data_IF_688416221228
#
_entry.id   IF_688416221228
#
_cell.length_a   1.000
_cell.length_b   1.000
_cell.length_c   1.000
_cell.angle_alpha   90.00
_cell.angle_beta   90.00
_cell.angle_gamma   90.00
#
_symmetry.space_group_name_H-M   'P 1'
#
loop_
_entity.id
_entity.type
_entity.pdbx_description
1 polymer ?
#
# COMPACT_ATOMS: atom_id res chain seq x y z
N UNK A 1 -0.57 -19.01 1.01
CA UNK A 1 0.77 -19.39 1.57
C UNK A 1 1.58 -18.02 1.29
N UNK A 2 2.67 -18.12 1.57
CA UNK A 2 3.91 -16.99 1.96
C UNK A 2 5.12 -17.53 2.35
N UNK A 3 5.88 -17.44 1.28
CA UNK A 3 7.12 -18.02 0.81
C UNK A 3 7.15 -19.81 1.24
N UNK A 4 6.01 -20.26 0.34
CA UNK A 4 5.73 -21.46 0.14
C UNK A 4 4.99 -22.00 2.09
N UNK A 5 5.04 -21.36 2.83
CA UNK A 5 4.41 -21.72 4.21
C UNK A 5 3.06 -21.30 4.12
N UNK A 6 2.35 -22.30 4.76
CA UNK A 6 1.22 -22.07 4.82
C UNK A 6 0.67 -21.25 5.81
N UNK A 7 -0.03 -20.09 5.47
CA UNK A 7 -0.36 -19.42 6.38
C UNK A 7 -2.43 -19.11 6.94
N UNK A 8 -2.80 -19.90 6.62
CA UNK A 8 -4.06 -19.79 6.54
C UNK A 8 -4.68 -19.94 7.98
N UNK A 9 -4.67 -20.38 9.08
CA UNK A 9 -4.54 -20.63 10.14
C UNK A 9 -3.65 -19.98 11.27
N UNK A 10 -2.91 -18.74 10.70
CA UNK A 10 -2.18 -17.97 11.48
C UNK A 10 -2.47 -16.86 11.88
N UNK A 11 -2.50 -16.75 12.96
CA UNK A 11 -3.57 -15.00 13.50
C UNK A 11 -2.59 -13.59 12.77
N UNK A 12 -3.03 -12.61 12.43
CA UNK A 12 -2.79 -11.64 11.83
C UNK A 12 -1.12 -10.76 11.98
N UNK A 13 -1.02 -11.03 13.36
CA UNK A 13 0.32 -10.34 14.30
C UNK A 13 1.39 -11.56 13.74
N UNK A 14 1.00 -12.83 13.77
CA UNK A 14 1.86 -13.75 12.97
C UNK A 14 2.45 -13.72 11.88
N UNK A 15 1.08 -13.45 11.03
CA UNK A 15 1.35 -13.06 9.06
C UNK A 15 2.08 -12.07 9.08
N UNK A 16 2.19 -10.85 10.38
CA UNK A 16 2.91 -9.26 9.97
C UNK A 16 4.65 -9.48 10.04
N UNK A 17 4.59 -10.89 10.94
CA UNK A 17 5.80 -10.95 11.56
C UNK A 17 6.95 -11.58 10.18
N UNK A 18 5.75 -12.66 9.59
CA UNK A 18 6.32 -12.96 8.41
C UNK A 18 6.88 -11.84 7.01
N UNK A 19 6.20 -10.92 7.65
CA UNK A 19 7.06 -9.86 6.33
C UNK A 19 5.78 -9.24 5.39
N UNK A 20 4.19 -9.59 6.07
CA UNK A 20 3.50 -8.71 5.54
C UNK A 20 2.84 -7.53 6.00
N UNK A 21 2.83 -5.92 5.83
CA UNK A 21 2.30 -5.03 5.55
C UNK A 21 1.09 -4.86 5.23
N UNK A 22 0.47 -3.95 5.72
CA UNK A 22 -1.03 -3.50 5.33
C UNK A 22 -1.63 -2.26 5.44
N UNK A 23 -1.85 -1.44 4.85
CA UNK A 23 -2.32 -0.52 4.58
C UNK A 23 -3.81 -0.14 4.01
N UNK A 24 -4.82 0.14 5.17
CA UNK A 24 -6.13 -0.42 5.22
C UNK A 24 -6.67 0.91 4.56
N UNK A 25 -8.13 0.88 3.86
CA UNK A 25 -8.73 2.30 3.14
C UNK A 25 -8.86 3.36 4.47
N UNK A 26 -9.45 2.65 5.70
CA UNK A 26 -9.54 3.27 6.44
C UNK A 26 -8.71 3.78 6.97
N UNK A 27 -8.60 5.22 7.85
CA UNK A 27 -7.58 5.88 8.56
C UNK A 27 -6.88 5.41 9.74
N UNK A 28 -5.54 4.36 9.26
CA UNK A 28 -4.81 4.07 10.40
C UNK A 28 -3.91 4.31 11.40
N UNK A 29 -3.41 5.74 11.23
CA UNK A 29 -2.64 6.85 12.02
C UNK A 29 -3.17 6.65 13.29
N UNK A 30 -2.27 6.73 14.19
CA UNK A 30 -2.30 6.80 15.47
C UNK A 30 -2.86 8.17 15.86
N UNK A 31 -4.31 8.54 16.24
CA UNK A 31 -4.66 9.80 16.52
C UNK A 31 -3.76 10.80 17.56
N UNK A 32 -3.37 10.30 17.93
CA UNK A 32 -3.39 10.87 20.06
C UNK A 32 -1.35 11.03 19.79
N UNK A 33 -1.21 10.45 18.97
CA UNK A 33 0.34 10.56 18.62
C UNK A 33 1.06 11.28 17.75
N UNK A 34 2.40 12.10 17.37
CA UNK A 34 2.81 12.70 16.70
C UNK A 34 3.01 11.82 15.23
N UNK A 35 3.40 12.56 14.23
CA UNK A 35 4.06 11.95 13.28
C UNK A 35 5.36 11.30 13.47
N UNK A 36 6.39 11.48 14.45
CA UNK A 36 7.14 10.75 14.54
C UNK A 36 7.33 9.92 15.43
N UNK A 37 6.21 10.16 16.53
CA UNK A 37 5.60 8.83 17.48
C UNK A 37 5.03 7.57 16.40
N UNK A 38 4.29 8.20 15.87
CA UNK A 38 3.43 6.98 14.60
C UNK A 38 4.27 5.54 13.97
N UNK A 39 5.76 6.36 13.15
CA UNK A 39 6.63 5.62 13.03
C UNK A 39 7.43 4.82 14.33
N UNK A 40 7.86 5.71 15.26
CA UNK A 40 8.73 4.99 16.51
C UNK A 40 8.05 3.92 16.70
N UNK A 41 6.79 4.23 16.67
CA UNK A 41 5.68 3.15 17.71
C UNK A 41 6.13 1.37 17.09
N UNK A 42 6.23 2.14 15.99
CA UNK A 42 6.59 0.18 15.16
C UNK A 42 8.09 0.28 14.73
N UNK A 43 9.23 0.80 14.74
CA UNK A 43 10.36 0.39 14.65
C UNK A 43 10.55 0.08 15.85
N UNK A 44 10.10 0.26 16.94
CA UNK A 44 10.18 -0.02 18.09
C UNK A 44 9.99 -1.77 18.71
N UNK A 45 9.17 -2.01 17.90
CA UNK A 45 8.61 -3.34 17.75
C UNK A 45 9.43 -4.22 16.86
N UNK A 46 9.63 -3.35 15.73
CA UNK A 46 10.65 -4.08 14.41
C UNK A 46 12.12 -4.62 14.79
N UNK A 47 12.80 -3.52 15.16
CA UNK A 47 14.47 -3.28 15.27
C UNK A 47 14.29 -2.75 17.03
N UNK A 48 15.44 -4.04 17.26
CA UNK A 48 15.95 -3.97 18.84
C UNK A 48 17.31 -2.94 18.95
N UNK A 49 17.78 -2.66 18.27
CA UNK A 49 19.03 -1.49 17.97
C UNK A 49 18.25 -0.41 17.61
N UNK A 50 18.51 0.40 18.83
CA UNK A 50 18.33 2.29 19.53
C UNK A 50 18.78 2.54 18.17
N UNK A 51 20.16 2.67 17.93
CA UNK A 51 20.82 3.48 17.04
C UNK A 51 20.10 3.39 15.40
N UNK A 52 19.62 2.28 15.27
CA UNK A 52 19.15 1.32 13.70
C UNK A 52 17.69 1.83 13.46
N UNK A 53 17.04 1.99 14.85
CA UNK A 53 15.67 2.72 14.67
C UNK A 53 15.46 3.99 14.37
N UNK A 54 16.61 4.93 15.23
CA UNK A 54 17.03 6.08 14.69
C UNK A 54 17.21 7.04 13.26
N UNK A 55 18.20 5.95 12.73
CA UNK A 55 18.72 6.23 11.52
C UNK A 55 17.69 5.68 10.65
N UNK A 56 16.49 4.63 10.46
CA UNK A 56 15.54 4.78 10.15
C UNK A 56 14.54 5.10 10.19
N UNK A 57 14.12 5.81 11.13
CA UNK A 57 13.41 7.09 11.53
C UNK A 57 13.47 8.62 10.80
N UNK A 58 14.86 9.09 10.63
CA UNK A 58 15.11 9.67 9.56
C UNK A 58 15.14 9.68 8.44
N UNK A 59 15.50 8.29 8.08
CA UNK A 59 15.33 7.96 6.46
C UNK A 59 13.92 7.75 5.86
N UNK A 60 12.70 7.39 7.10
CA UNK A 60 11.13 7.71 6.23
C UNK A 60 11.07 8.74 6.67
N UNK A 61 11.13 9.80 7.21
CA UNK A 61 10.61 10.79 7.56
C UNK A 61 11.34 11.62 6.20
N UNK A 62 12.54 11.71 5.60
CA UNK A 62 12.88 11.95 4.77
C UNK A 62 12.36 11.54 3.34
N UNK A 63 11.99 10.28 3.03
CA UNK A 63 11.86 9.62 2.15
C UNK A 63 10.57 10.04 1.48
N UNK A 64 9.68 10.99 2.58
CA UNK A 64 8.20 10.92 2.52
C UNK A 64 8.32 12.22 2.49
N UNK A 65 9.47 13.33 2.55
CA UNK A 65 9.32 14.69 2.47
C UNK A 65 8.30 15.12 3.98
N UNK A 66 8.16 14.59 5.21
CA UNK A 66 7.79 14.83 6.45
C UNK A 66 8.12 14.70 7.49
N UNK A 67 9.67 15.56 7.71
CA UNK A 67 10.45 16.31 8.44
C UNK A 67 9.60 16.90 9.01
N UNK A 68 9.27 17.99 8.28
CA UNK A 68 8.83 19.17 9.09
C UNK A 68 7.51 19.05 9.59
N UNK A 69 6.75 17.99 9.78
CA UNK A 69 5.70 17.52 10.60
C UNK A 69 6.17 16.71 11.50
N UNK A 70 7.22 16.36 11.24
CA UNK A 70 7.62 15.48 12.76
C UNK A 70 6.98 15.59 14.19
N UNK A 71 6.74 16.63 14.69
CA UNK A 71 6.46 17.14 15.97
C UNK A 71 4.79 17.35 15.55
N UNK A 72 4.35 17.42 14.68
CA UNK A 72 2.72 17.58 14.37
C UNK A 72 2.04 16.54 14.77
N UNK A 73 0.69 16.80 15.49
CA UNK A 73 -0.08 15.88 16.03
C UNK A 73 -0.69 15.05 14.59
N UNK A 74 -1.01 13.80 14.66
CA UNK A 74 -1.63 12.84 13.63
C UNK A 74 -3.04 13.88 13.06
N UNK A 75 -3.72 14.54 14.07
CA UNK A 75 -5.05 15.14 13.36
C UNK A 75 -4.85 16.26 13.08
N UNK A 76 -3.89 16.69 13.02
CA UNK A 76 -3.57 18.35 11.83
C UNK A 76 -2.71 17.75 10.83
N UNK A 77 -3.05 16.94 10.32
CA UNK A 77 -2.62 16.16 9.26
C UNK A 77 -3.63 16.62 7.86
N UNK A 78 -3.51 17.25 6.84
CA UNK A 78 -3.85 16.52 5.73
C UNK A 78 -3.96 15.61 5.29
N UNK A 79 -4.84 15.25 4.03
CA UNK A 79 -5.52 14.04 3.39
C UNK A 79 -4.45 12.98 2.78
N UNK A 80 -3.59 13.94 2.41
CA UNK A 80 -2.25 13.13 1.38
C UNK A 80 -0.95 13.20 2.52
N UNK A 81 -0.92 14.13 3.79
CA UNK A 81 0.05 14.14 4.51
C UNK A 81 -0.24 12.99 5.60
N UNK A 82 -1.26 12.78 5.94
CA UNK A 82 -1.65 11.84 6.72
C UNK A 82 -1.16 10.40 5.64
N UNK A 83 -1.49 10.50 5.07
CA UNK A 83 -1.75 9.01 3.78
C UNK A 83 -0.16 8.39 3.88
N UNK A 84 1.02 9.76 3.59
CA UNK A 84 2.42 9.33 3.57
C UNK A 84 3.22 8.89 4.90
N UNK A 85 2.56 8.91 6.09
CA UNK A 85 3.09 9.10 7.29
C UNK A 85 2.34 7.50 7.31
N UNK A 86 1.48 7.33 7.20
CA UNK A 86 0.54 5.66 7.26
C UNK A 86 1.13 5.15 6.29
N UNK A 87 2.34 5.27 5.30
CA UNK A 87 3.03 4.61 4.09
C UNK A 87 4.46 4.47 4.77
N UNK A 88 5.01 5.59 5.62
CA UNK A 88 5.63 5.14 6.16
C UNK A 88 6.00 4.29 7.25
N UNK A 89 4.88 4.57 7.92
CA UNK A 89 5.00 4.01 9.46
C UNK A 89 4.57 2.19 8.83
N UNK A 90 4.21 1.86 7.49
CA UNK A 90 4.05 0.50 6.95
C UNK A 90 5.02 -0.11 6.81
N UNK A 91 6.24 0.76 5.97
CA UNK A 91 7.85 0.77 5.96
C UNK A 91 8.37 0.13 6.80
N UNK A 92 7.93 0.91 8.27
CA UNK A 92 9.14 0.88 9.62
C UNK A 92 9.31 -0.62 9.64
N UNK A 93 8.14 -1.50 9.60
CA UNK A 93 8.35 -2.62 10.05
C UNK A 93 9.42 -4.13 8.85
N UNK A 94 9.52 -2.58 7.64
CA UNK A 94 10.26 -3.51 6.59
C UNK A 94 9.64 -4.70 5.97
N UNK A 95 8.22 -4.61 5.16
CA UNK A 95 7.52 -5.67 5.12
C UNK A 95 8.58 -6.34 3.82
N UNK A 96 8.29 -7.68 3.30
CA UNK A 96 8.45 -8.32 2.07
C UNK A 96 7.52 -7.81 1.19
N UNK A 97 6.18 -7.73 1.61
CA UNK A 97 5.02 -7.89 0.91
C UNK A 97 4.15 -6.62 1.47
N UNK A 98 3.30 -5.98 0.60
CA UNK A 98 2.75 -4.66 1.06
C UNK A 98 0.87 -4.87 0.57
N UNK A 99 0.20 -5.05 1.43
CA UNK A 99 -1.55 -5.12 1.08
C UNK A 99 -1.64 -3.72 0.65
N UNK A 100 -2.70 -3.13 0.06
CA UNK A 100 -2.79 -1.96 -0.31
C UNK A 100 -4.39 -1.98 -0.48
N UNK A 101 -5.39 -1.63 0.43
CA UNK A 101 -6.62 -1.80 0.15
C UNK A 101 -7.37 -0.60 -0.09
N UNK A 102 -8.26 -0.12 -1.42
CA UNK A 102 -8.24 0.50 -1.93
C UNK A 102 -7.82 1.63 -2.38
N UNK A 103 -6.26 1.87 -2.47
CA UNK A 103 -5.03 3.11 -2.23
C UNK A 103 -6.06 4.31 -2.89
N UNK A 104 -6.94 4.13 -3.98
CA UNK A 104 -7.36 5.24 -4.96
C UNK A 104 -8.32 6.19 -4.36
N UNK A 105 -9.06 5.62 -3.70
CA UNK A 105 -10.39 5.63 -3.29
C UNK A 105 -10.49 7.07 -2.58
N UNK A 106 -11.55 8.06 -3.29
CA UNK A 106 -11.50 9.15 -2.34
C UNK A 106 -10.20 10.17 -2.88
N UNK A 107 -9.08 9.62 -3.31
CA UNK A 107 -8.02 10.29 -3.84
C UNK A 107 -8.10 11.45 -5.10
N UNK A 108 -7.52 12.34 -4.63
CA UNK A 108 -7.43 13.73 -5.82
C UNK A 108 -6.63 13.16 -6.72
N UNK A 109 -6.87 14.03 -8.11
CA UNK A 109 -6.00 13.38 -9.00
C UNK A 109 -4.53 13.61 -9.30
N UNK A 110 -3.84 14.71 -8.56
CA UNK A 110 -2.29 14.90 -8.31
C UNK A 110 -2.28 13.52 -7.22
N UNK A 111 -2.86 13.40 -6.35
CA UNK A 111 -2.31 12.74 -5.29
C UNK A 111 -2.33 10.74 -5.81
N UNK A 112 -2.84 10.36 -6.61
CA UNK A 112 -3.28 9.48 -7.54
C UNK A 112 -1.36 9.27 -8.27
N UNK A 113 -1.01 10.18 -8.25
CA UNK A 113 0.60 10.68 -9.11
C UNK A 113 1.42 9.47 -8.07
N UNK A 114 0.92 10.30 -6.84
CA UNK A 114 1.60 10.19 -5.74
C UNK A 114 2.04 8.65 -5.64
N UNK A 115 0.74 8.00 -5.39
CA UNK A 115 0.62 6.51 -5.23
C UNK A 115 1.21 5.58 -6.53
N UNK A 116 0.90 5.96 -7.67
CA UNK A 116 2.27 5.42 -8.40
C UNK A 116 3.51 5.40 -8.44
N UNK A 117 3.68 6.84 -8.29
CA UNK A 117 5.18 6.53 -7.49
C UNK A 117 5.80 5.87 -6.49
N UNK A 118 5.14 5.95 -5.51
CA UNK A 118 5.46 4.97 -4.56
C UNK A 118 5.25 3.60 -4.70
N UNK A 119 4.16 2.40 -5.42
CA UNK A 119 4.40 1.63 -6.26
C UNK A 119 5.44 1.54 -7.03
N UNK A 120 6.16 2.19 -8.00
CA UNK A 120 6.92 1.69 -8.52
C UNK A 120 8.19 1.77 -7.46
N UNK A 121 8.27 2.73 -7.03
CA UNK A 121 9.73 2.59 -5.94
C UNK A 121 9.40 1.26 -4.54
N UNK A 122 8.60 0.93 -4.26
CA UNK A 122 8.32 -0.40 -3.59
C UNK A 122 8.67 -1.72 -4.51
N UNK A 123 8.24 -1.59 -6.12
CA UNK A 123 8.86 -2.48 -6.74
C UNK A 123 10.27 -2.57 -6.80
N UNK A 124 11.03 -1.49 -7.10
CA UNK A 124 12.25 -1.26 -7.24
C UNK A 124 13.27 -2.01 -6.07
N UNK A 125 12.88 -2.14 -4.84
CA UNK A 125 13.45 -2.28 -3.33
C UNK A 125 12.62 -3.90 -3.14
N UNK A 126 12.12 -4.29 -4.55
CA UNK A 126 11.77 -5.99 -4.26
C UNK A 126 10.45 -6.17 -3.23
N UNK A 127 9.92 -5.15 -3.33
CA UNK A 127 8.53 -5.49 -1.94
C UNK A 127 7.56 -5.67 -2.93
N UNK A 128 6.80 -6.74 -2.95
CA UNK A 128 5.77 -7.29 -3.27
C UNK A 128 5.05 -6.59 -3.13
N UNK A 129 3.35 -6.03 -4.21
CA UNK A 129 2.17 -5.51 -3.91
C UNK A 129 1.37 -5.78 -4.27
N UNK A 130 0.61 -6.21 -3.13
CA UNK A 130 -0.97 -6.42 -3.96
C UNK A 130 -2.38 -5.36 -3.21
N UNK A 131 -2.59 -5.08 -4.69
CA UNK A 131 -3.82 -3.44 -5.13
C UNK A 131 -5.57 -4.52 -4.56
N UNK A 132 -6.11 -4.22 -4.00
CA UNK A 132 -7.41 -4.34 -4.02
C UNK A 132 -8.17 -3.08 -4.61
N UNK A 133 -8.49 -2.70 -5.64
CA UNK A 133 -9.23 -1.61 -6.04
C UNK A 133 -10.30 -1.53 -7.12
N UNK A 134 -11.13 -0.75 -6.80
CA UNK A 134 -12.39 -0.38 -7.85
C UNK A 134 -12.06 0.61 -9.35
N UNK A 135 -11.41 1.41 -9.25
CA UNK A 135 -10.46 1.90 -10.16
C UNK A 135 -9.68 1.21 -10.36
N UNK A 136 -10.19 0.76 -12.24
CA UNK A 136 -9.82 0.02 -13.19
C UNK A 136 -8.61 0.19 -13.91
N UNK A 137 -8.89 1.76 -14.34
CA UNK A 137 -7.79 2.22 -15.05
C UNK A 137 -6.42 2.41 -13.94
N UNK A 138 -6.51 2.96 -12.95
CA UNK A 138 -5.40 3.88 -12.47
C UNK A 138 -4.65 2.28 -11.93
N UNK A 139 -5.62 1.80 -11.58
CA UNK A 139 -4.57 -0.12 -10.69
C UNK A 139 -3.97 -0.68 -12.36
N UNK A 140 -4.77 -0.85 -13.20
CA UNK A 140 -4.35 -1.53 -14.43
C UNK A 140 -3.09 -1.42 -14.79
N UNK A 141 -2.71 0.37 -14.96
CA UNK A 141 -1.54 1.29 -15.58
C UNK A 141 -0.72 1.28 -14.17
N UNK A 142 -0.45 0.73 -13.37
CA UNK A 142 1.04 0.03 -12.11
C UNK A 142 1.17 -1.01 -12.24
N UNK A 143 -0.13 -1.96 -12.32
CA UNK A 143 0.33 -3.93 -11.94
C UNK A 143 0.95 -4.23 -12.93
N UNK A 144 1.66 -5.33 -12.16
CA UNK A 144 1.82 -6.57 -14.06
C UNK A 144 0.93 -7.59 -14.21
N UNK A 145 -0.01 -7.63 -12.91
CA UNK A 145 -0.83 -8.89 -13.01
C UNK A 145 -1.60 -8.22 -12.59
N UNK A 146 -3.39 -8.93 -13.14
CA UNK A 146 -4.33 -8.58 -12.26
C UNK A 146 -5.42 -9.62 -11.89
N UNK A 147 -5.88 -9.58 -11.00
CA UNK A 147 -7.33 -10.85 -10.89
C UNK A 147 -8.99 -9.85 -10.80
N UNK A 148 -9.47 -10.13 -11.70
CA UNK A 148 -10.84 -9.41 -12.06
C UNK A 148 -11.68 -10.56 -11.32
N UNK A 149 -12.41 -9.98 -10.14
CA UNK A 149 -13.69 -10.54 -9.16
C UNK A 149 -14.75 -10.61 -9.69
N UNK A 150 -15.48 -11.09 -10.08
CA UNK A 150 -17.36 -11.22 -10.29
C UNK A 150 -17.49 -12.51 -9.26
N UNK A 151 -19.02 -12.13 -8.85
CA UNK A 151 -19.74 -13.15 -8.32
C UNK A 151 -19.13 -13.88 -7.38
N UNK A 152 -17.67 -13.22 -6.55
CA UNK A 152 -17.15 -14.20 -6.11
C UNK A 152 -16.22 -15.46 -6.22
N UNK A 153 -16.37 -15.43 -7.46
CA UNK A 153 -15.04 -15.95 -8.52
C UNK A 153 -14.15 -14.94 -9.11
N UNK A 154 -12.80 -15.54 -9.61
CA UNK A 154 -11.84 -15.37 -10.25
C UNK A 154 -12.35 -15.09 -11.75
N UNK A 155 -13.27 -14.11 -12.61
CA UNK A 155 -13.51 -14.09 -13.86
C UNK A 155 -12.44 -14.37 -14.32
N UNK A 156 -10.84 -13.72 -14.48
CA UNK A 156 -10.04 -13.72 -15.77
C UNK A 156 -8.96 -13.15 -14.55
N UNK A 157 -7.77 -13.84 -15.09
CA UNK A 157 -6.35 -13.18 -14.51
C UNK A 157 -5.26 -13.19 -15.87
N UNK A 158 -4.85 -12.47 -15.37
CA UNK A 158 -3.90 -12.08 -16.64
C UNK A 158 -2.99 -10.67 -16.52
N UNK A 159 -1.98 -10.15 -17.91
CA UNK A 159 -1.54 -8.90 -17.98
C UNK A 159 -2.53 -7.65 -18.10
N UNK A 160 -2.16 -6.36 -17.51
CA UNK A 160 -3.44 -5.40 -17.96
C UNK A 160 -3.71 -5.58 -19.09
N UNK A 161 -2.63 -5.42 -20.35
CA UNK A 161 -3.19 -5.94 -21.57
C UNK A 161 -4.58 -7.14 -21.79
N UNK A 162 -4.03 -8.43 -21.12
CA UNK A 162 -5.04 -9.18 -21.62
C UNK A 162 -6.12 -8.88 -20.60
N UNK A 163 -6.63 -8.41 -19.56
CA UNK A 163 -7.50 -8.04 -19.06
C UNK A 163 -8.34 -7.27 -20.08
N UNK A 164 -7.69 -5.94 -20.58
CA UNK A 164 -8.59 -5.11 -21.35
C UNK A 164 -9.19 -5.52 -22.65
N UNK A 165 -8.53 -6.80 -23.40
CA UNK A 165 -8.70 -7.39 -24.35
C UNK A 165 -10.23 -8.36 -24.44
N UNK A 166 -10.17 -8.88 -23.28
CA UNK A 166 -10.91 -10.29 -22.85
C UNK A 166 -12.66 -9.36 -22.82
N UNK A 167 -13.20 -9.86 -23.49
CA UNK A 167 -14.85 -9.77 -23.79
C UNK A 167 -15.89 -10.02 -23.32
N UNK A 168 -15.41 -11.07 -22.04
CA UNK A 168 -16.17 -10.72 -20.64
C UNK A 168 -15.74 -9.95 -19.67
N UNK A 169 -14.78 -9.46 -19.92
CA UNK A 169 -14.18 -8.69 -18.63
C UNK A 169 -14.66 -7.02 -19.34
N UNK A 170 -14.53 -6.85 -20.75
CA UNK A 170 -15.33 -5.66 -21.35
C UNK A 170 -16.49 -5.51 -20.69
N UNK A 171 -17.41 -6.48 -21.48
CA UNK A 171 -19.02 -6.93 -21.19
C UNK A 171 -19.35 -6.82 -19.53
N UNK A 172 -19.12 -6.86 -18.24
CA UNK A 172 -19.35 -6.78 -17.59
C UNK A 172 -18.90 -5.85 -16.70
N UNK A 173 -17.51 -5.56 -16.68
CA UNK A 173 -16.70 -4.79 -16.02
C UNK A 173 -16.29 -2.97 -16.69
N UNK A 174 -15.52 -3.13 -17.48
CA UNK A 174 -15.03 -2.16 -18.40
C UNK A 174 -16.24 -1.31 -19.09
N UNK A 175 -16.64 -2.18 -19.77
CA UNK A 175 -17.69 -1.13 -20.82
C UNK A 175 -16.54 -1.43 -22.44
N UNK A 176 -17.73 -0.97 -23.68
CA UNK A 176 -16.77 -1.26 -24.77
C UNK A 176 -16.36 -0.09 -25.57
N UNK A 177 -15.91 1.34 -24.09
CA UNK A 177 -15.34 2.72 -24.66
C UNK A 177 -13.51 2.16 -23.99
N UNK A 178 -13.43 1.91 -22.85
CA UNK A 178 -12.44 1.60 -22.32
C UNK A 178 -10.78 1.08 -22.77
N UNK A 179 -10.14 2.08 -22.56
CA UNK A 179 -8.69 1.82 -22.64
C UNK A 179 -8.00 2.47 -21.82
N UNK A 180 -6.62 1.64 -21.42
CA UNK A 180 -5.50 1.76 -21.22
C UNK A 180 -5.01 2.98 -21.57
N UNK A 181 -4.52 3.69 -20.74
CA UNK A 181 -3.19 5.02 -21.29
C UNK A 181 -1.96 4.81 -21.66
#
# INVERSE_FOLDING_TARGET
RIDGRDVTNLPMYRRAKLGIGYLPQEMSIFRGLSVEDNISAVLDIAEKDRHKRRERLEELLSEFSIEHLRRAPALALSGGERRRVEIARCLAANPKYLLLDEPFAGVDPISVGDIRHLVADLKKRGIGVLITDHNVRETLDIVDRAYILHDGRVLMSGTPEEVVENENVRRVYLGDSFKIS
#
